data_IF_064679201816
#
_entry.id   IF_064679201816
#
_cell.length_a   1.000
_cell.length_b   1.000
_cell.length_c   1.000
_cell.angle_alpha   90.00
_cell.angle_beta   90.00
_cell.angle_gamma   90.00
#
_symmetry.space_group_name_H-M   'P 1'
#
loop_
_entity.id
_entity.type
_entity.pdbx_description
1 polymer ?
#
# COMPACT_ATOMS: atom_id res chain seq x y z
N UNK A 1 3.99 -8.51 25.48
CA UNK A 1 3.84 -6.73 24.91
C UNK A 1 5.06 -6.36 23.71
N UNK A 2 5.20 -6.62 22.57
CA UNK A 2 5.83 -6.22 21.35
C UNK A 2 6.05 -4.89 21.68
N UNK A 3 5.20 -4.03 21.63
CA UNK A 3 6.03 -2.23 21.71
C UNK A 3 5.32 -1.56 22.74
N UNK A 4 6.83 -1.00 23.33
CA UNK A 4 6.97 -0.31 24.61
C UNK A 4 6.98 1.06 24.61
N UNK A 5 6.30 2.48 24.28
CA UNK A 5 6.91 3.60 25.02
C UNK A 5 7.20 4.54 24.20
N UNK A 6 6.49 3.76 22.62
CA UNK A 6 6.78 4.77 21.04
C UNK A 6 6.39 5.88 21.13
N UNK A 7 7.00 6.43 21.01
CA UNK A 7 6.33 8.08 20.69
C UNK A 7 6.88 8.44 19.49
N UNK A 8 5.98 8.51 18.69
CA UNK A 8 6.41 9.44 17.03
C UNK A 8 5.53 10.29 16.51
N UNK A 9 6.45 11.31 15.90
CA UNK A 9 5.64 11.96 15.57
C UNK A 9 6.09 12.96 13.79
N UNK A 10 5.14 12.57 12.90
CA UNK A 10 5.53 12.61 11.71
C UNK A 10 4.93 13.65 11.01
N UNK A 11 5.60 14.69 9.84
CA UNK A 11 4.90 16.07 9.54
C UNK A 11 4.24 15.64 8.52
N UNK A 12 3.61 16.15 8.01
CA UNK A 12 2.65 15.54 6.86
C UNK A 12 4.02 16.05 5.44
N UNK A 13 4.03 15.02 4.46
CA UNK A 13 4.78 15.02 2.97
C UNK A 13 6.16 14.14 3.56
N UNK A 14 6.35 13.91 5.08
CA UNK A 14 7.53 13.65 5.39
C UNK A 14 7.81 11.97 4.71
N UNK A 15 8.87 11.24 4.48
CA UNK A 15 9.19 10.05 3.93
C UNK A 15 9.67 9.31 5.60
N UNK A 16 9.58 8.58 5.99
CA UNK A 16 9.88 8.01 7.14
C UNK A 16 10.04 6.07 7.01
N UNK A 17 11.25 6.37 6.78
CA UNK A 17 11.96 4.91 6.53
C UNK A 17 11.95 3.50 8.22
N UNK A 18 11.47 2.90 8.99
CA UNK A 18 11.39 1.87 10.11
C UNK A 18 11.87 0.80 9.86
N UNK A 19 13.35 0.90 10.28
CA UNK A 19 14.03 -0.62 9.97
C UNK A 19 14.00 -1.17 11.66
N UNK A 20 14.21 -2.62 11.41
CA UNK A 20 14.64 -3.61 12.65
C UNK A 20 14.70 -4.88 12.17
N UNK A 21 14.67 -5.67 13.11
CA UNK A 21 15.07 -7.15 12.87
C UNK A 21 13.80 -7.86 12.91
N UNK A 22 13.37 -8.80 12.22
CA UNK A 22 12.40 -9.65 12.01
C UNK A 22 11.55 -9.86 13.70
N UNK A 23 10.59 -9.90 13.39
CA UNK A 23 10.25 -10.00 14.95
C UNK A 23 10.11 -9.00 15.85
N UNK A 24 10.89 -7.56 15.39
CA UNK A 24 10.93 -6.26 16.56
C UNK A 24 9.25 -5.92 16.28
N UNK A 25 8.10 -6.03 15.85
CA UNK A 25 7.21 -5.48 16.07
C UNK A 25 6.90 -4.06 14.86
N UNK A 26 7.76 -4.12 13.79
CA UNK A 26 7.31 -3.28 12.94
C UNK A 26 5.95 -3.24 12.28
N UNK A 27 5.46 -4.26 11.62
CA UNK A 27 4.36 -4.82 11.22
C UNK A 27 2.83 -4.39 12.48
N UNK A 28 3.76 -4.53 13.19
CA UNK A 28 2.31 -4.08 14.36
C UNK A 28 2.28 -2.46 14.59
N UNK A 29 2.88 -1.72 14.96
CA UNK A 29 3.47 -0.63 14.26
C UNK A 29 2.75 -0.05 13.50
N UNK A 30 3.06 -0.70 12.21
CA UNK A 30 2.04 0.18 11.04
C UNK A 30 0.68 -0.20 10.95
N UNK A 31 0.24 -1.42 11.45
CA UNK A 31 -0.76 -1.84 11.73
C UNK A 31 -2.12 -1.28 12.77
N UNK A 32 -1.51 -0.78 14.00
CA UNK A 32 -1.85 0.55 14.64
C UNK A 32 -2.14 2.27 13.89
N UNK A 33 -0.83 2.30 13.43
CA UNK A 33 -0.66 3.58 12.69
C UNK A 33 -1.94 3.47 11.36
N UNK A 34 -2.13 2.23 11.18
CA UNK A 34 -3.11 2.16 9.76
C UNK A 34 -4.35 2.00 10.29
N UNK A 35 -4.62 2.03 11.72
CA UNK A 35 -5.90 1.94 12.28
C UNK A 35 -6.80 0.44 12.35
N UNK A 36 -5.84 -0.29 12.06
CA UNK A 36 -6.25 -1.86 11.64
C UNK A 36 -5.93 -2.67 12.52
N UNK A 37 -5.66 -2.29 14.04
CA UNK A 37 -5.55 -2.57 15.39
C UNK A 37 -5.83 -1.60 16.57
N UNK A 38 -6.00 -1.65 17.68
CA UNK A 38 -5.77 -0.56 18.34
C UNK A 38 -4.90 -1.03 19.18
N UNK A 39 -3.84 0.35 19.87
CA UNK A 39 -2.95 -0.14 20.82
C UNK A 39 -3.60 -0.11 22.41
N UNK A 40 -2.48 -1.26 22.97
CA UNK A 40 -3.64 -1.65 24.36
C UNK A 40 -3.26 -0.10 25.42
N UNK A 41 -2.01 0.50 25.20
CA UNK A 41 -2.33 1.83 25.93
C UNK A 41 -1.87 2.69 25.21
N UNK A 42 -1.76 4.13 25.73
CA UNK A 42 -2.02 5.43 24.28
C UNK A 42 -2.47 5.70 23.53
N UNK A 43 -2.33 6.22 22.57
CA UNK A 43 -3.16 6.89 21.26
C UNK A 43 -2.51 7.10 20.26
N UNK A 44 -2.90 6.65 19.34
CA UNK A 44 -2.64 7.25 17.88
C UNK A 44 -3.55 8.60 17.14
N UNK A 45 -3.45 9.25 16.28
CA UNK A 45 -4.03 10.33 15.82
C UNK A 45 -3.14 10.45 14.28
N UNK A 46 -4.18 10.64 13.32
CA UNK A 46 -3.78 10.32 12.16
C UNK A 46 -4.67 11.50 11.15
N UNK A 47 -4.04 12.76 10.78
CA UNK A 47 -4.46 13.78 9.91
C UNK A 47 -4.82 13.00 7.96
N UNK A 48 -5.61 12.63 7.62
CA UNK A 48 -6.09 12.51 6.67
C UNK A 48 -6.25 11.03 6.25
N UNK A 49 -6.25 10.65 4.81
CA UNK A 49 -6.64 9.29 4.23
C UNK A 49 -5.58 8.79 4.67
N UNK A 50 -5.59 7.53 4.88
CA UNK A 50 -4.76 6.47 5.21
C UNK A 50 -4.64 5.50 4.30
N UNK A 51 -3.76 5.17 3.78
CA UNK A 51 -3.83 4.02 2.63
C UNK A 51 -2.50 2.76 3.06
N UNK A 52 -2.65 1.55 2.98
CA UNK A 52 -1.88 0.53 4.00
C UNK A 52 -1.80 -0.39 2.71
N UNK A 53 -0.80 -0.87 1.90
CA UNK A 53 -0.42 -2.08 1.34
C UNK A 53 -0.01 -3.23 2.05
N UNK A 54 -0.06 -2.97 3.91
CA UNK A 54 0.12 -4.11 4.27
C UNK A 54 -0.31 -5.59 4.49
N UNK A 55 -1.83 -5.25 3.29
CA UNK A 55 -2.57 -6.30 3.10
C UNK A 55 -3.07 -6.16 1.95
N UNK A 56 -1.67 -6.19 0.51
CA UNK A 56 -2.43 -6.44 -0.67
C UNK A 56 -3.44 -7.64 -1.49
N UNK A 57 -4.73 -7.00 -1.22
CA UNK A 57 -5.89 -7.70 -1.82
C UNK A 57 -6.86 -8.17 -0.46
N UNK A 58 -6.95 -7.57 0.76
CA UNK A 58 -7.53 -7.64 1.83
C UNK A 58 -8.95 -6.49 1.34
N UNK A 59 -10.01 -7.24 1.19
CA UNK A 59 -11.08 -6.57 0.73
C UNK A 59 -11.80 -6.91 -0.40
N UNK A 60 -10.58 -7.42 -1.32
CA UNK A 60 -11.30 -7.93 -2.66
C UNK A 60 -12.13 -9.19 -2.54
N UNK A 61 -13.44 -8.88 -3.32
CA UNK A 61 -13.92 -9.98 -3.67
C UNK A 61 -14.03 -11.58 -4.34
N UNK A 62 -13.54 -12.30 -3.86
CA UNK A 62 -13.39 -13.51 -4.81
C UNK A 62 -14.24 -13.78 -6.13
N UNK A 63 -15.49 -13.78 -5.75
CA UNK A 63 -16.45 -13.73 -6.74
C UNK A 63 -16.45 -12.79 -8.14
N UNK A 64 -16.04 -11.45 -7.87
CA UNK A 64 -15.88 -10.52 -8.83
C UNK A 64 -14.65 -10.49 -9.32
N UNK A 65 -14.60 -10.08 -10.62
CA UNK A 65 -13.84 -9.92 -11.95
C UNK A 65 -12.35 -8.65 -11.09
N UNK A 66 -11.43 -8.98 -11.59
CA UNK A 66 -10.18 -7.72 -11.41
C UNK A 66 -10.98 -5.82 -11.02
N UNK A 67 -11.18 -6.19 -12.63
CA UNK A 67 -12.14 -4.78 -12.94
C UNK A 67 -13.44 -4.76 -12.34
N UNK A 68 -14.28 -5.64 -11.69
CA UNK A 68 -15.55 -5.41 -10.33
C UNK A 68 -14.69 -4.99 -9.25
N UNK A 69 -13.51 -5.78 -9.25
CA UNK A 69 -12.98 -5.69 -7.21
C UNK A 69 -11.88 -4.06 -7.73
N UNK A 70 -11.35 -3.39 -8.97
CA UNK A 70 -11.12 -2.16 -8.74
C UNK A 70 -12.16 -0.84 -8.24
N UNK A 71 -13.25 -1.33 -9.03
CA UNK A 71 -14.51 -0.66 -8.95
C UNK A 71 -14.88 -0.79 -7.51
N UNK A 72 -14.49 -1.35 -6.69
CA UNK A 72 -15.16 -1.90 -5.80
C UNK A 72 -14.25 -1.21 -4.54
N UNK A 73 -13.05 -1.38 -4.70
CA UNK A 73 -12.44 -1.15 -3.91
C UNK A 73 -11.88 0.60 -4.22
N UNK A 74 -11.88 0.93 -5.12
CA UNK A 74 -12.20 2.61 -5.30
C UNK A 74 -13.15 3.69 -4.53
N UNK A 75 -14.36 2.51 -4.66
CA UNK A 75 -15.58 3.18 -3.77
C UNK A 75 -15.12 3.01 -2.09
N UNK A 76 -14.74 1.64 -1.87
CA UNK A 76 -14.88 1.65 -0.60
C UNK A 76 -13.14 2.76 -0.01
N UNK A 77 -12.76 2.54 -0.76
CA UNK A 77 -11.27 3.65 -0.55
C UNK A 77 -12.02 5.46 -0.74
N UNK A 78 -12.47 5.30 -0.84
CA UNK A 78 -13.68 6.91 -1.39
C UNK A 78 -12.87 7.80 -2.56
N UNK A 79 -12.35 6.52 -3.49
CA UNK A 79 -11.90 7.49 -4.72
C UNK A 79 -12.96 8.63 -5.26
N UNK A 80 -12.13 9.74 -6.17
CA UNK A 80 -12.91 10.64 -7.23
C UNK A 80 -13.65 9.88 -7.63
N UNK A 81 -14.70 9.34 -8.07
CA UNK A 81 -15.63 8.54 -9.17
C UNK A 81 -16.16 9.11 -10.33
N UNK A 82 -15.88 10.65 -10.21
CA UNK A 82 -16.01 11.34 -11.66
C UNK A 82 -14.90 10.92 -12.81
N UNK A 83 -14.13 10.74 -12.32
CA UNK A 83 -13.06 10.44 -13.51
C UNK A 83 -12.28 8.81 -13.06
N UNK A 84 -13.40 8.04 -12.38
CA UNK A 84 -13.25 6.60 -12.70
C UNK A 84 -12.91 5.99 -13.81
N UNK A 85 -12.97 6.19 -14.59
CA UNK A 85 -13.08 5.56 -15.93
C UNK A 85 -11.40 5.30 -16.31
N UNK A 86 -10.91 6.86 -16.49
CA UNK A 86 -9.62 7.14 -16.22
C UNK A 86 -8.68 6.14 -15.42
N UNK A 87 -9.25 6.50 -13.95
CA UNK A 87 -8.24 5.65 -13.17
C UNK A 87 -8.68 4.25 -12.96
N UNK A 88 -9.45 3.64 -13.48
CA UNK A 88 -9.83 2.43 -13.97
C UNK A 88 -8.95 1.70 -14.82
N UNK A 89 -8.88 2.58 -16.29
CA UNK A 89 -7.83 2.31 -17.64
C UNK A 89 -6.30 2.56 -16.78
N UNK A 90 -5.76 3.37 -15.79
CA UNK A 90 -4.77 3.10 -15.22
C UNK A 90 -3.88 2.58 -14.10
N UNK A 91 -5.32 2.13 -13.60
CA UNK A 91 -4.59 0.70 -12.72
C UNK A 91 -4.52 -0.15 -13.68
N UNK A 92 -5.61 -0.45 -14.31
CA UNK A 92 -5.56 -1.67 -15.72
C UNK A 92 -4.31 -1.77 -16.12
N UNK A 93 -3.80 -0.71 -16.80
CA UNK A 93 -2.59 -0.83 -17.40
C UNK A 93 -1.43 -0.89 -16.65
N UNK A 94 -1.29 -0.41 -15.63
CA UNK A 94 0.06 -0.39 -14.25
C UNK A 94 -0.37 -2.00 -14.03
N UNK A 95 -1.12 -2.37 -13.73
CA UNK A 95 -1.02 -4.00 -13.60
C UNK A 95 -0.15 -5.13 -14.27
N UNK A 96 -0.76 -5.08 -15.39
CA UNK A 96 -0.31 -5.86 -17.06
C UNK A 96 -1.00 -7.20 -16.40
N UNK A 97 -2.15 -7.14 -16.31
CA UNK A 97 -2.82 -8.39 -15.91
C UNK A 97 -3.64 -8.89 -17.44
N UNK A 98 -3.62 -8.22 -18.43
CA UNK A 98 -4.38 -7.99 -19.57
C UNK A 98 -5.91 -8.28 -19.44
N UNK A 99 -5.75 -9.07 -20.22
CA UNK A 99 -7.12 -10.07 -20.65
C UNK A 99 -7.59 -10.66 -19.18
N UNK A 100 -7.02 -10.77 -18.32
CA UNK A 100 -7.03 -11.42 -16.75
C UNK A 100 -7.79 -10.99 -16.08
N UNK A 101 -7.70 -9.50 -16.71
CA UNK A 101 -8.98 -8.62 -15.70
C UNK A 101 -10.22 -8.89 -15.39
N UNK A 102 -10.66 -9.90 -15.90
CA UNK A 102 -11.95 -9.77 -16.28
C UNK A 102 -12.31 -11.14 -16.04
N UNK A 103 -11.57 -11.87 -15.73
CA UNK A 103 -11.50 -13.30 -14.65
C UNK A 103 -11.77 -13.10 -13.35
N UNK A 104 -12.44 -13.88 -12.58
CA UNK A 104 -12.80 -13.86 -11.65
C UNK A 104 -11.56 -14.04 -10.35
N UNK A 105 -11.30 -13.21 -9.31
CA UNK A 105 -10.29 -12.96 -8.78
C UNK A 105 -9.55 -14.30 -8.21
N UNK A 106 -11.16 -15.44 -7.41
CA UNK A 106 -10.19 -16.54 -6.83
C UNK A 106 -9.47 -17.07 -7.60
N UNK A 107 -9.16 -17.35 -9.43
CA UNK A 107 -8.06 -17.80 -10.31
C UNK A 107 -6.90 -17.22 -10.06
N UNK A 108 -7.18 -15.59 -9.85
CA UNK A 108 -5.49 -15.00 -9.68
C UNK A 108 -4.79 -16.37 -8.71
N UNK A 109 -3.23 -15.96 -9.42
CA UNK A 109 -2.32 -16.45 -8.83
C UNK A 109 -1.61 -15.42 -7.93
N UNK A 110 -1.14 -15.33 -6.41
CA UNK A 110 -0.77 -14.87 -5.82
C UNK A 110 0.05 -13.28 -5.96
N UNK A 111 0.56 -13.87 -7.20
CA UNK A 111 1.57 -12.52 -8.09
C UNK A 111 0.19 -11.41 -8.80
N UNK A 112 -0.54 -11.67 -9.52
CA UNK A 112 -1.54 -11.12 -9.99
C UNK A 112 -2.44 -10.40 -9.18
N UNK A 113 -3.08 -11.37 -7.86
CA UNK A 113 -3.35 -10.79 -6.50
C UNK A 113 -2.34 -9.23 -6.26
N UNK A 114 -1.04 -9.61 -6.05
CA UNK A 114 -0.38 -8.29 -5.58
C UNK A 114 -0.51 -7.30 -6.34
N UNK A 115 0.00 -7.56 -7.82
CA UNK A 115 -0.09 -7.15 -8.70
C UNK A 115 -1.21 -6.01 -8.86
N UNK A 116 -2.70 -6.47 -8.57
CA UNK A 116 -3.88 -5.66 -8.58
C UNK A 116 -4.25 -4.76 -7.56
N UNK A 117 -3.24 -5.53 -6.66
CA UNK A 117 -3.53 -4.85 -5.41
C UNK A 117 -2.90 -3.51 -4.89
N UNK A 118 -1.49 -3.57 -5.49
CA UNK A 118 -0.53 -2.61 -5.68
C UNK A 118 -0.95 -1.65 -6.40
N UNK A 119 -1.33 -1.88 -7.74
CA UNK A 119 -1.90 -0.98 -8.53
C UNK A 119 -2.93 0.11 -8.26
N UNK A 120 -4.32 -0.66 -7.44
CA UNK A 120 -5.12 -0.03 -6.74
C UNK A 120 -4.76 0.92 -5.75
N UNK A 121 -3.89 0.53 -5.16
CA UNK A 121 -3.76 1.64 -3.84
C UNK A 121 -2.96 3.15 -4.44
N UNK A 122 -1.80 2.21 -5.44
CA UNK A 122 -0.76 3.75 -6.15
C UNK A 122 -1.50 4.73 -6.38
N UNK A 123 -2.73 3.87 -7.13
CA UNK A 123 -3.30 5.24 -8.11
C UNK A 123 -4.20 5.63 -7.73
N UNK A 124 -5.28 5.33 -6.27
CA UNK A 124 -5.84 5.96 -5.55
C UNK A 124 -5.34 7.25 -4.71
N UNK A 125 -5.92 8.44 -4.72
CA UNK A 125 -4.80 9.56 -3.84
C UNK A 125 -5.03 9.17 -2.19
N UNK A 126 -3.66 9.40 -1.59
CA UNK A 126 -4.01 9.06 -0.12
C UNK A 126 -2.84 10.21 0.13
N UNK A 127 -3.35 10.62 1.47
CA UNK A 127 -2.42 11.43 2.05
C UNK A 127 -1.02 10.90 3.14
N UNK A 128 -1.50 9.95 3.31
CA UNK A 128 -0.27 8.63 3.71
C UNK A 128 -0.50 7.26 3.07
N UNK A 129 0.60 6.78 3.53
CA UNK A 129 0.73 5.87 2.53
C UNK A 129 1.83 4.98 3.03
N UNK A 130 1.60 3.67 3.92
CA UNK A 130 2.27 2.56 4.42
C UNK A 130 2.60 1.73 3.77
N UNK A 131 4.27 1.29 3.48
CA UNK A 131 4.70 0.58 2.76
C UNK A 131 5.35 -0.66 3.59
N UNK A 132 5.09 -2.02 3.40
CA UNK A 132 5.98 -2.82 3.75
C UNK A 132 7.11 -3.98 3.11
N UNK A 133 8.02 -4.31 3.48
CA UNK A 133 8.46 -5.02 2.76
C UNK A 133 8.34 -6.55 1.81
N UNK A 134 6.95 -6.55 1.60
CA UNK A 134 6.52 -7.25 0.98
C UNK A 134 5.32 -7.00 -0.11
N UNK A 135 6.20 -5.83 -0.21
CA UNK A 135 6.01 -4.72 -1.91
C UNK A 135 6.61 -5.59 -3.38
N UNK A 136 8.06 -6.64 -3.00
CA UNK A 136 8.98 -7.07 -3.72
C UNK A 136 8.52 -8.65 -4.21
N UNK A 137 6.63 -8.65 -4.04
CA UNK A 137 6.26 -10.14 -4.66
C UNK A 137 6.50 -10.02 -6.13
N UNK A 138 6.85 -10.71 -7.04
CA UNK A 138 6.38 -10.50 -8.33
C UNK A 138 7.90 -10.71 -9.33
N UNK A 139 7.73 -10.52 -10.38
CA UNK A 139 8.80 -10.65 -11.30
C UNK A 139 10.03 -9.30 -11.49
N UNK A 140 10.88 -9.68 -11.54
CA UNK A 140 11.73 -8.38 -11.54
C UNK A 140 11.36 -6.57 -12.28
N UNK A 141 10.91 -6.81 -13.51
CA UNK A 141 10.59 -6.03 -14.14
C UNK A 141 9.28 -5.27 -13.25
N UNK A 142 7.70 -5.85 -12.79
CA UNK A 142 7.28 -5.12 -12.15
C UNK A 142 7.71 -4.57 -10.70
N UNK A 143 8.33 -5.16 -10.46
CA UNK A 143 8.92 -4.96 -8.87
C UNK A 143 9.54 -3.69 -9.19
N UNK A 144 10.68 -3.28 -10.15
CA UNK A 144 11.32 -2.21 -10.64
C UNK A 144 10.15 -1.06 -10.63
N UNK A 145 8.73 -1.47 -11.68
CA UNK A 145 7.96 -0.49 -11.97
C UNK A 145 7.24 -0.15 -10.27
N UNK A 146 6.74 -1.15 -9.90
CA UNK A 146 6.24 -0.26 -8.20
C UNK A 146 7.46 0.59 -7.49
N UNK A 147 8.71 0.63 -7.93
CA UNK A 147 10.19 1.25 -7.14
C UNK A 147 9.98 2.52 -7.97
N UNK A 148 9.79 2.65 -8.79
CA UNK A 148 9.26 3.98 -9.68
C UNK A 148 8.31 4.84 -9.25
N UNK A 149 7.06 4.01 -9.20
CA UNK A 149 5.75 4.42 -8.53
C UNK A 149 6.02 5.23 -7.03
N UNK A 150 6.35 3.99 -6.16
CA UNK A 150 6.69 4.79 -4.71
C UNK A 150 7.41 6.19 -4.95
N UNK A 151 8.59 5.94 -5.42
CA UNK A 151 9.75 7.24 -6.05
C UNK A 151 8.92 8.45 -5.88
N UNK A 152 7.92 8.21 -6.99
CA UNK A 152 6.84 9.22 -7.17
C UNK A 152 5.95 9.77 -6.15
N UNK A 153 5.50 8.83 -5.38
CA UNK A 153 4.49 9.24 -4.06
C UNK A 153 5.44 10.17 -3.41
N UNK A 154 6.57 9.54 -2.93
CA UNK A 154 7.57 10.20 -2.42
C UNK A 154 8.29 11.77 -2.87
N UNK A 155 7.96 11.92 -4.16
CA UNK A 155 8.15 13.43 -4.17
C UNK A 155 6.96 13.91 -4.43
N UNK A 156 6.07 13.28 -3.89
CA UNK A 156 4.50 14.47 -3.83
C UNK A 156 4.74 14.86 -2.37
N UNK A 157 3.56 15.26 -2.17
CA UNK A 157 3.12 15.58 -0.84
C UNK A 157 2.56 14.66 0.00
N UNK A 158 2.55 13.43 -0.51
CA UNK A 158 2.14 12.47 0.46
C UNK A 158 3.39 11.84 1.50
N UNK A 159 2.50 11.43 2.35
CA UNK A 159 3.21 10.77 3.91
C UNK A 159 3.50 9.90 3.80
N UNK A 160 4.84 9.13 3.87
CA UNK A 160 4.88 7.94 2.86
C UNK A 160 5.80 7.34 4.53
N UNK A 161 5.15 5.82 4.74
CA UNK A 161 5.90 5.30 6.07
C UNK A 161 6.07 3.73 5.34
N UNK A 162 7.45 3.52 5.17
CA UNK A 162 7.86 2.54 5.09
C UNK A 162 8.70 1.29 5.74
N UNK A 163 8.57 0.12 5.66
CA UNK A 163 9.22 -0.58 6.70
C UNK A 163 10.50 -1.77 5.68
N UNK A 164 11.38 -1.58 6.16
CA UNK A 164 12.60 -2.54 5.36
C UNK A 164 13.51 -3.28 6.47
N UNK A 165 13.51 -4.70 6.38
CA UNK A 165 14.47 -5.19 6.92
C UNK A 165 16.43 -4.58 6.77
N UNK A 166 16.10 -4.36 5.24
CA UNK A 166 17.66 -3.53 4.89
C UNK A 166 17.67 -2.32 4.56
N UNK A 167 18.46 -1.79 5.58
CA UNK A 167 19.37 -0.46 5.85
C UNK A 167 19.41 0.13 4.35
N UNK A 168 19.99 -0.31 2.93
CA UNK A 168 20.36 0.06 1.98
C UNK A 168 18.83 0.41 1.40
N UNK A 169 17.93 -0.46 1.43
CA UNK A 169 16.58 0.21 0.65
C UNK A 169 16.22 1.05 1.23
N UNK A 170 15.74 1.12 2.89
CA UNK A 170 15.10 2.67 2.89
C UNK A 170 16.43 3.69 2.56
N UNK A 171 17.04 3.79 3.24
CA UNK A 171 18.54 4.68 2.51
C UNK A 171 18.11 5.22 0.98
N UNK A 172 18.11 4.36 0.39
CA UNK A 172 17.85 4.90 -1.42
C UNK A 172 16.39 5.17 -1.59
N UNK A 173 15.67 5.36 -0.34
CA UNK A 173 14.05 5.66 -0.75
C UNK A 173 13.77 6.87 0.40
N UNK A 174 14.96 7.81 1.23
CA UNK A 174 14.93 8.53 1.91
C UNK A 174 15.44 9.41 2.08
N UNK A 175 16.66 9.33 0.65
CA UNK A 175 17.42 10.43 0.11
C UNK A 175 16.94 11.22 -0.66
#
# INVERSE_FOLDING_TARGET
QVLKNITLNIKSGQNVGIVGLNGAGKTTLLKIIAGLINPDEGSVTTNGKVMTLLSLGIGFKPNLTGRENIKYGAIMLKANMKNFKSLEDQIILFSELGSSIDQPFFTYSSGMKARLGFSLATHIKADIVILDETLASGDRSFVNKCYIKINELMKSETTVLFVSHNVGEVARLTE
#
